data_IF_040458434810
#
_entry.id   IF_040458434810
#
_cell.length_a   1.000
_cell.length_b   1.000
_cell.length_c   1.000
_cell.angle_alpha   90.00
_cell.angle_beta   90.00
_cell.angle_gamma   90.00
#
_symmetry.space_group_name_H-M   'P 1'
#
loop_
_entity.id
_entity.type
_entity.pdbx_description
1 polymer ?
#
# COMPACT_ATOMS: atom_id res chain seq x y z
N UNK A 1 13.71 96.18 20.33
CA UNK A 1 13.39 95.23 18.81
C UNK A 1 12.84 93.93 19.72
N UNK A 2 11.60 93.96 18.55
CA UNK A 2 9.96 92.54 19.28
C UNK A 2 10.55 91.52 18.12
N UNK A 3 10.83 90.68 18.32
CA UNK A 3 10.21 89.52 18.30
C UNK A 3 8.86 88.83 18.79
N UNK A 4 7.66 88.47 17.91
CA UNK A 4 6.67 87.84 18.25
C UNK A 4 6.74 86.54 18.29
N UNK A 5 6.08 85.86 19.05
CA UNK A 5 6.44 84.08 19.52
C UNK A 5 5.33 83.69 18.60
N UNK A 6 4.80 83.28 17.64
CA UNK A 6 3.13 82.92 16.89
C UNK A 6 3.44 81.21 17.54
N UNK A 7 2.61 81.45 18.44
CA UNK A 7 2.03 80.33 19.06
C UNK A 7 1.20 79.42 17.59
N UNK A 8 1.04 78.82 17.20
CA UNK A 8 0.40 77.61 16.19
C UNK A 8 -0.56 76.29 16.84
N UNK A 9 -1.71 77.08 16.81
CA UNK A 9 -2.82 75.95 17.20
C UNK A 9 -2.63 74.47 16.33
N UNK A 10 -2.67 73.65 16.74
CA UNK A 10 -3.14 72.17 15.94
C UNK A 10 -4.20 72.27 15.25
N UNK A 11 -4.62 72.42 14.21
CA UNK A 11 -5.73 73.02 13.30
C UNK A 11 -6.70 71.13 13.65
N UNK A 12 -8.15 71.52 14.01
CA UNK A 12 -8.69 70.42 14.05
C UNK A 12 -9.24 68.89 13.34
N UNK A 13 -8.99 68.75 12.02
CA UNK A 13 -8.53 68.37 11.11
C UNK A 13 -7.19 67.19 11.62
N UNK A 14 -6.19 67.52 12.49
CA UNK A 14 -5.35 66.63 12.75
C UNK A 14 -5.35 65.76 13.94
N UNK A 15 -6.61 66.21 14.90
CA UNK A 15 -7.09 65.22 15.65
C UNK A 15 -8.30 64.31 14.92
N UNK A 16 -8.81 64.78 13.75
CA UNK A 16 -9.98 63.49 13.68
C UNK A 16 -9.25 62.68 12.76
N UNK A 17 -8.23 63.23 11.97
CA UNK A 17 -7.41 61.77 11.34
C UNK A 17 -6.44 61.39 12.34
N UNK A 18 -6.09 61.26 13.29
CA UNK A 18 -5.51 60.45 14.18
C UNK A 18 -6.43 59.57 15.20
N UNK A 19 -7.63 59.97 15.18
CA UNK A 19 -8.63 59.35 15.84
C UNK A 19 -9.20 58.44 14.64
N UNK A 20 -9.21 58.43 13.32
CA UNK A 20 -9.49 57.86 12.80
C UNK A 20 -8.46 56.40 12.22
N UNK A 21 -7.26 56.75 12.15
CA UNK A 21 -6.33 56.21 12.22
C UNK A 21 -6.55 54.67 13.49
N UNK A 22 -6.93 55.41 14.66
CA UNK A 22 -7.30 54.46 16.08
C UNK A 22 -8.11 53.66 15.68
N UNK A 23 -9.16 54.01 15.23
CA UNK A 23 -10.21 53.25 14.70
C UNK A 23 -10.00 52.70 13.89
N UNK A 24 -9.23 52.55 12.70
CA UNK A 24 -8.93 51.26 11.88
C UNK A 24 -8.65 50.22 12.39
N UNK A 25 -7.56 50.43 13.68
CA UNK A 25 -6.57 49.05 14.52
C UNK A 25 -7.45 48.45 15.39
N UNK A 26 -8.86 48.81 15.78
CA UNK A 26 -9.35 47.98 16.27
C UNK A 26 -10.67 47.14 15.23
N UNK A 27 -10.86 47.40 14.76
CA UNK A 27 -11.70 46.15 14.12
C UNK A 27 -10.62 45.13 12.90
N UNK A 28 -9.77 44.18 13.99
CA UNK A 28 -9.75 42.94 13.84
C UNK A 28 -11.18 42.08 14.01
N UNK A 29 -11.72 41.63 12.89
CA UNK A 29 -12.97 40.53 12.92
C UNK A 29 -12.75 39.68 13.83
N UNK A 30 -13.12 39.77 14.97
CA UNK A 30 -13.01 39.00 16.00
C UNK A 30 -13.41 37.58 15.50
N UNK A 31 -14.18 36.96 14.36
CA UNK A 31 -14.64 36.41 13.59
C UNK A 31 -13.93 35.63 12.97
N UNK A 32 -12.46 36.42 12.76
CA UNK A 32 -11.33 35.87 11.76
C UNK A 32 -10.40 34.69 12.90
N UNK A 33 -10.29 35.11 14.85
CA UNK A 33 -9.72 34.59 15.52
C UNK A 33 -10.38 33.43 15.80
N UNK A 34 -11.98 33.70 15.67
CA UNK A 34 -12.88 32.73 16.38
C UNK A 34 -13.17 31.13 14.99
N UNK A 35 -12.68 32.07 13.61
CA UNK A 35 -12.88 30.92 12.75
C UNK A 35 -11.22 29.65 12.73
N UNK A 36 -9.97 30.66 12.88
CA UNK A 36 -8.98 30.20 13.70
C UNK A 36 -8.71 29.09 14.33
N UNK A 37 -10.16 29.38 15.54
CA UNK A 37 -9.78 28.16 16.90
C UNK A 37 -11.01 27.53 16.69
N UNK A 38 -12.08 27.62 15.83
CA UNK A 38 -12.79 26.55 15.62
C UNK A 38 -12.74 25.41 14.61
N UNK A 39 -11.59 25.47 13.53
CA UNK A 39 -11.09 25.15 12.63
C UNK A 39 -9.99 24.33 12.91
N UNK A 40 -9.28 24.30 14.15
CA UNK A 40 -8.01 23.91 14.55
C UNK A 40 -8.17 22.41 15.95
N UNK A 41 -9.97 22.56 15.55
CA UNK A 41 -10.41 21.72 16.02
C UNK A 41 -11.17 20.63 15.94
N UNK A 42 -11.69 20.89 14.78
CA UNK A 42 -12.27 19.81 14.93
C UNK A 42 -11.57 18.74 13.98
N UNK A 43 -12.62 17.78 13.71
CA UNK A 43 -11.94 16.34 13.51
C UNK A 43 -11.48 16.20 12.41
N UNK A 44 -10.15 15.72 11.77
CA UNK A 44 -9.86 15.42 10.15
C UNK A 44 -9.88 14.40 10.16
N UNK A 45 -10.64 13.62 9.40
CA UNK A 45 -10.56 12.51 8.49
C UNK A 45 -9.48 12.23 8.16
N UNK A 46 -8.49 11.32 8.59
CA UNK A 46 -6.91 10.68 8.71
C UNK A 46 -6.95 9.82 7.87
N UNK A 47 -8.48 9.29 7.08
CA UNK A 47 -8.16 8.47 6.38
C UNK A 47 -7.45 6.97 6.79
N UNK A 48 -6.47 6.62 6.65
CA UNK A 48 -5.90 5.22 7.48
C UNK A 48 -4.85 5.90 8.43
N UNK A 49 -5.12 4.62 9.41
CA UNK A 49 -3.74 4.72 10.94
C UNK A 49 -2.81 3.49 10.20
N UNK A 50 -1.41 3.71 9.58
CA UNK A 50 -0.40 2.80 9.27
C UNK A 50 -0.39 1.84 10.78
N UNK A 51 -0.28 0.85 11.36
CA UNK A 51 0.47 -0.22 12.20
C UNK A 51 1.97 0.26 11.86
N UNK A 52 2.46 0.60 12.93
CA UNK A 52 3.92 0.89 13.30
C UNK A 52 4.62 -0.02 14.04
N UNK A 53 4.15 -0.77 14.86
CA UNK A 53 4.77 -1.84 15.84
C UNK A 53 3.62 -2.72 15.56
N UNK A 54 4.12 -4.02 15.93
CA UNK A 54 2.89 -4.97 16.02
C UNK A 54 4.45 -6.13 16.72
N UNK A 55 3.53 -6.32 17.88
CA UNK A 55 4.09 -7.59 18.91
C UNK A 55 5.63 -7.33 19.21
N UNK A 56 6.16 -5.90 19.37
CA UNK A 56 7.47 -5.37 19.85
C UNK A 56 7.98 -5.63 18.53
N UNK A 57 7.27 -5.05 17.37
CA UNK A 57 8.66 -5.66 16.14
C UNK A 57 8.46 -4.34 15.58
N UNK A 58 9.18 -3.53 15.31
CA UNK A 58 8.95 -2.29 14.50
C UNK A 58 8.82 -2.20 12.87
N UNK A 59 7.66 -1.75 12.36
CA UNK A 59 7.24 -2.32 10.97
C UNK A 59 7.68 -0.78 10.49
N UNK A 60 8.30 -0.79 9.22
CA UNK A 60 8.54 -0.02 8.23
C UNK A 60 7.30 0.76 7.46
N UNK A 61 7.48 2.09 7.04
CA UNK A 61 6.61 2.16 6.32
C UNK A 61 6.26 1.87 5.12
N UNK A 62 4.80 1.79 5.08
CA UNK A 62 4.31 1.13 3.67
C UNK A 62 4.74 2.31 2.67
N UNK A 63 5.21 3.10 2.74
CA UNK A 63 5.47 4.44 1.64
C UNK A 63 7.04 4.53 1.86
N UNK A 64 7.95 3.84 2.96
CA UNK A 64 9.15 4.05 2.68
C UNK A 64 10.13 3.69 1.94
N UNK A 65 9.63 2.45 1.13
CA UNK A 65 10.48 2.07 0.05
C UNK A 65 10.02 1.51 -1.18
N UNK A 66 11.02 1.54 -2.53
CA UNK A 66 10.73 1.92 -4.08
C UNK A 66 9.59 1.22 -4.54
N UNK A 67 8.32 1.93 -5.30
CA UNK A 67 7.94 0.69 -6.45
C UNK A 67 8.78 0.08 -7.31
N UNK A 68 8.69 -1.32 -7.83
CA UNK A 68 9.51 -1.94 -8.38
C UNK A 68 8.22 -3.31 -9.54
N UNK A 69 8.06 -2.33 -10.65
CA UNK A 69 7.02 -3.48 -11.77
C UNK A 69 7.43 -3.06 -12.91
N UNK A 70 7.14 -3.90 -13.66
CA UNK A 70 7.93 -3.80 -15.24
C UNK A 70 6.66 -2.91 -16.17
N UNK A 71 5.54 -2.45 -15.92
CA UNK A 71 4.60 -1.31 -16.54
C UNK A 71 3.88 -0.42 -15.80
N UNK A 72 4.85 0.24 -13.86
CA UNK A 72 4.10 0.89 -13.26
C UNK A 72 2.91 0.75 -12.61
N UNK A 73 2.50 0.87 -11.86
CA UNK A 73 1.39 0.75 -10.65
C UNK A 73 0.08 0.17 -11.27
N UNK A 74 -0.58 -0.49 -10.90
CA UNK A 74 -2.05 -0.61 -11.47
C UNK A 74 -3.24 -0.44 -10.82
N UNK A 75 -3.88 0.19 -11.83
CA UNK A 75 -5.25 0.41 -11.01
C UNK A 75 -6.15 -0.14 -11.36
N UNK A 76 -6.98 -1.18 -10.66
CA UNK A 76 -7.53 -2.35 -11.06
C UNK A 76 -8.88 -2.25 -10.44
N UNK A 77 -9.83 -2.01 -10.97
CA UNK A 77 -11.22 -1.92 -10.40
C UNK A 77 -12.19 -3.05 -9.84
N UNK A 78 -12.15 -3.64 -8.40
CA UNK A 78 -12.49 -4.83 -7.97
C UNK A 78 -13.87 -5.07 -8.75
N UNK A 79 -14.89 -4.44 -9.13
CA UNK A 79 -16.01 -4.65 -9.62
C UNK A 79 -15.27 -5.92 -11.25
N UNK A 80 -14.32 -4.98 -11.65
CA UNK A 80 -14.02 -5.73 -12.83
C UNK A 80 -12.79 -7.49 -12.46
N UNK A 81 -12.61 -6.98 -11.52
CA UNK A 81 -11.17 -8.06 -11.07
C UNK A 81 -11.79 -9.70 -11.12
N UNK A 82 -11.14 -10.33 -11.21
CA UNK A 82 -11.18 -12.09 -11.20
C UNK A 82 -9.92 -12.56 -11.17
N UNK A 83 -9.90 -13.74 -10.29
CA UNK A 83 -8.86 -14.62 -9.82
C UNK A 83 -9.28 -15.80 -10.27
N UNK A 84 -8.29 -16.43 -11.21
CA UNK A 84 -8.63 -17.89 -11.60
C UNK A 84 -7.30 -18.86 -10.69
N UNK A 85 -8.00 -19.73 -10.49
CA UNK A 85 -6.79 -20.90 -9.98
C UNK A 85 -7.10 -21.93 -10.98
N UNK A 86 -6.25 -22.59 -11.84
CA UNK A 86 -6.42 -23.17 -13.17
C UNK A 86 -5.21 -24.36 -13.14
N UNK A 87 -5.10 -25.42 -14.28
CA UNK A 87 -4.38 -25.73 -14.59
C UNK A 87 -4.54 -27.36 -14.15
N UNK A 88 -3.26 -27.82 -13.55
CA UNK A 88 -3.36 -29.07 -13.06
C UNK A 88 -4.12 -29.39 -11.37
N UNK A 89 -5.82 -29.19 -11.71
CA UNK A 89 -6.40 -28.84 -10.72
C UNK A 89 -7.74 -30.12 -11.15
N UNK A 90 -8.33 -29.98 -9.95
CA UNK A 90 -9.75 -30.82 -10.72
C UNK A 90 -10.90 -30.41 -11.19
N UNK A 91 -11.23 -28.97 -10.87
CA UNK A 91 -12.08 -27.92 -11.29
C UNK A 91 -11.41 -26.57 -11.29
N UNK A 92 -11.02 -25.54 -12.27
CA UNK A 92 -10.41 -24.78 -12.39
C UNK A 92 -11.65 -23.51 -11.62
N UNK A 93 -11.48 -22.31 -10.87
CA UNK A 93 -11.79 -21.69 -9.99
C UNK A 93 -11.93 -20.37 -10.53
N UNK A 94 -12.83 -19.40 -10.40
CA UNK A 94 -12.69 -17.63 -10.51
C UNK A 94 -13.47 -17.19 -9.47
N UNK A 95 -12.53 -16.55 -9.18
CA UNK A 95 -13.60 -15.12 -7.73
C UNK A 95 -13.14 -13.61 -8.00
N UNK A 96 -14.18 -13.31 -7.81
CA UNK A 96 -14.15 -11.65 -7.81
C UNK A 96 -13.62 -11.19 -6.28
N UNK A 97 -12.84 -10.27 -6.00
CA UNK A 97 -12.61 -9.60 -4.82
C UNK A 97 -13.04 -9.77 -3.54
N UNK A 98 -14.18 -9.70 -3.36
CA UNK A 98 -14.79 -10.22 -2.46
C UNK A 98 -15.24 -11.52 -1.99
N UNK A 99 -15.10 -12.43 -2.97
CA UNK A 99 -15.16 -13.88 -3.02
C UNK A 99 -13.87 -14.11 -1.83
N UNK A 100 -12.94 -13.52 -2.45
CA UNK A 100 -11.69 -14.09 -1.78
C UNK A 100 -11.49 -13.65 -0.44
N UNK A 101 -12.02 -12.53 0.13
CA UNK A 101 -11.99 -11.87 1.06
C UNK A 101 -12.95 -11.76 2.88
N UNK A 102 -13.96 -13.08 1.88
CA UNK A 102 -15.36 -12.97 2.50
C UNK A 102 -15.16 -14.96 2.95
N UNK A 103 -14.89 -15.48 2.23
CA UNK A 103 -15.10 -17.15 1.81
C UNK A 103 -13.69 -17.49 2.37
N UNK A 104 -12.55 -17.14 2.90
CA UNK A 104 -11.25 -17.88 3.29
C UNK A 104 -10.86 -17.42 4.50
N UNK A 105 -10.57 -17.93 5.67
CA UNK A 105 -10.07 -17.31 6.85
C UNK A 105 -9.08 -16.38 6.78
N UNK A 106 -8.73 -15.49 7.34
CA UNK A 106 -7.82 -14.47 7.30
C UNK A 106 -6.52 -14.91 8.03
N UNK A 107 -5.24 -14.78 7.32
CA UNK A 107 -4.24 -14.49 8.45
C UNK A 107 -3.62 -13.37 8.88
N UNK A 108 -2.37 -13.35 9.77
CA UNK A 108 -1.74 -12.12 9.63
C UNK A 108 -0.13 -12.75 9.88
N UNK A 109 1.04 -11.62 9.37
CA UNK A 109 2.41 -12.38 9.44
C UNK A 109 3.17 -11.12 9.20
N UNK A 110 4.29 -11.10 10.39
CA UNK A 110 5.84 -9.89 10.00
C UNK A 110 6.46 -10.77 9.18
N UNK A 111 6.56 -10.31 8.04
CA UNK A 111 7.83 -10.65 7.21
C UNK A 111 8.59 -9.43 6.37
N UNK A 112 9.60 -9.84 6.55
CA UNK A 112 10.75 -8.76 5.51
C UNK A 112 10.93 -8.87 4.32
N UNK A 113 10.67 -8.26 3.78
CA UNK A 113 10.78 -8.71 2.10
C UNK A 113 12.44 -7.91 1.65
N UNK A 114 13.17 -8.64 1.13
CA UNK A 114 14.47 -8.13 0.81
C UNK A 114 14.60 -7.99 -1.06
N UNK A 115 14.70 -7.23 -1.38
CA UNK A 115 14.91 -6.72 -2.57
C UNK A 115 16.59 -6.66 -3.40
N UNK A 116 16.54 -7.43 -4.61
CA UNK A 116 17.63 -7.57 -4.50
C UNK A 116 18.57 -6.33 -5.07
N UNK A 117 18.07 -5.55 -4.83
CA UNK A 117 18.75 -3.98 -5.09
C UNK A 117 19.35 -3.38 -3.80
N UNK A 118 19.35 -4.20 -2.46
CA UNK A 118 20.07 -4.15 -1.61
C UNK A 118 18.93 -3.42 -0.36
N UNK A 119 18.03 -3.59 -0.69
CA UNK A 119 16.69 -2.54 0.44
C UNK A 119 16.04 -3.73 0.95
N UNK A 120 15.85 -4.10 2.26
CA UNK A 120 14.48 -4.70 2.84
C UNK A 120 13.37 -3.42 3.59
N UNK A 121 12.19 -4.82 3.82
CA UNK A 121 11.29 -3.74 4.66
C UNK A 121 10.47 -4.98 5.74
N UNK A 122 10.69 -4.48 6.74
CA UNK A 122 9.74 -5.47 7.66
C UNK A 122 8.00 -4.94 7.65
N UNK A 123 7.30 -5.57 7.17
CA UNK A 123 5.66 -5.52 7.11
C UNK A 123 4.79 -6.54 7.77
N UNK A 124 3.85 -6.45 8.65
CA UNK A 124 2.96 -7.05 9.09
C UNK A 124 1.77 -7.06 7.67
N UNK A 125 2.05 -8.13 7.11
CA UNK A 125 1.19 -8.41 5.95
C UNK A 125 -0.14 -9.17 6.59
N UNK A 126 -1.58 -8.87 5.42
CA UNK A 126 -2.63 -9.65 5.73
C UNK A 126 -3.05 -9.96 4.78
N UNK A 127 -3.93 -11.41 4.77
CA UNK A 127 -4.38 -11.65 3.74
C UNK A 127 -5.03 -13.70 3.79
N UNK A 128 -5.25 -14.36 2.80
CA UNK A 128 -5.59 -15.62 2.50
C UNK A 128 -4.28 -16.54 2.18
N UNK A 129 -4.57 -17.81 2.82
CA UNK A 129 -3.23 -18.84 2.29
C UNK A 129 -3.35 -19.43 0.93
N UNK A 130 -2.66 -19.10 0.46
CA UNK A 130 -2.70 -19.40 -1.09
C UNK A 130 -3.47 -21.07 -1.24
N UNK A 131 -2.64 -21.94 -0.09
CA UNK A 131 -3.04 -23.25 -0.20
C UNK A 131 -4.52 -23.42 -0.16
N UNK A 132 -5.15 -22.61 0.68
CA UNK A 132 -6.86 -22.51 0.60
C UNK A 132 -7.50 -22.69 -0.50
N UNK A 133 -6.61 -21.76 -1.43
CA UNK A 133 -7.29 -21.66 -2.83
C UNK A 133 -7.28 -22.83 -3.54
N UNK A 134 -5.95 -22.91 -4.01
CA UNK A 134 -5.80 -24.23 -4.31
C UNK A 134 -6.23 -26.04 -4.21
N UNK A 135 -6.21 -26.27 -2.89
CA UNK A 135 -7.43 -26.74 -2.16
C UNK A 135 -8.58 -26.94 -2.59
N UNK A 136 -9.39 -25.91 -2.78
CA UNK A 136 -10.69 -25.69 -2.66
C UNK A 136 -10.79 -26.23 -4.44
N UNK A 137 -10.04 -25.93 -5.47
CA UNK A 137 -9.62 -26.34 -6.74
C UNK A 137 -9.39 -27.58 -7.20
N UNK A 138 -8.73 -28.58 -5.62
CA UNK A 138 -8.96 -29.67 -5.83
C UNK A 138 -7.68 -29.68 -6.79
N UNK A 139 -5.88 -30.24 -6.14
CA UNK A 139 -4.66 -29.86 -6.63
C UNK A 139 -4.71 -31.77 -7.29
N UNK A 140 -4.26 -31.62 -8.83
CA UNK A 140 -3.48 -32.94 -9.29
C UNK A 140 -2.70 -33.58 -8.46
N UNK A 141 -2.64 -34.82 -8.13
CA UNK A 141 -1.02 -35.46 -8.45
C UNK A 141 -0.23 -35.10 -8.82
N UNK A 142 -0.18 -35.12 -10.43
CA UNK A 142 1.07 -34.68 -11.09
C UNK A 142 1.35 -32.93 -10.90
N UNK A 143 0.86 -32.16 -10.32
CA UNK A 143 1.00 -30.53 -9.88
C UNK A 143 2.31 -30.79 -9.36
N UNK A 144 3.74 -29.84 -9.29
CA UNK A 144 4.91 -30.00 -8.60
C UNK A 144 4.74 -28.18 -8.42
N UNK A 145 4.40 -27.38 -9.52
CA UNK A 145 4.88 -26.19 -9.21
C UNK A 145 3.53 -24.89 -9.41
N UNK A 146 3.79 -24.07 -8.63
CA UNK A 146 2.37 -22.95 -8.55
C UNK A 146 3.12 -21.73 -9.86
N UNK A 147 2.14 -21.39 -10.65
CA UNK A 147 2.86 -20.29 -11.70
C UNK A 147 1.62 -19.33 -11.60
N UNK A 148 2.24 -17.94 -10.87
CA UNK A 148 1.66 -16.32 -11.35
C UNK A 148 1.87 -15.54 -11.76
N UNK A 149 0.24 -15.57 -12.06
CA UNK A 149 0.32 -14.31 -13.54
C UNK A 149 0.03 -12.85 -12.86
N UNK A 150 0.27 -11.86 -13.45
CA UNK A 150 -0.20 -10.66 -12.74
C UNK A 150 -1.06 -9.81 -14.02
N UNK A 151 -1.85 -9.03 -13.80
CA UNK A 151 -2.45 -8.19 -14.21
C UNK A 151 -1.63 -7.28 -15.30
N UNK A 152 -0.29 -6.76 -14.98
CA UNK A 152 0.76 -5.80 -15.77
C UNK A 152 1.62 -7.00 -16.71
N UNK A 153 1.31 -7.82 -17.11
CA UNK A 153 1.76 -9.35 -17.45
C UNK A 153 3.27 -9.96 -16.93
N UNK A 154 3.80 -9.57 -15.66
CA UNK A 154 4.66 -9.90 -15.06
C UNK A 154 4.11 -11.69 -14.84
N UNK A 155 5.08 -12.42 -14.75
CA UNK A 155 4.88 -14.26 -14.05
C UNK A 155 6.03 -14.39 -13.32
N UNK A 156 5.63 -15.20 -12.34
CA UNK A 156 6.88 -16.52 -11.46
C UNK A 156 6.00 -17.27 -11.50
N UNK A 157 7.03 -18.30 -10.50
CA UNK A 157 6.57 -19.42 -9.98
C UNK A 157 7.79 -19.76 -9.08
N UNK A 158 6.67 -20.81 -8.11
CA UNK A 158 7.38 -21.16 -7.02
C UNK A 158 6.83 -22.80 -6.70
N UNK A 159 7.92 -24.13 -6.52
CA UNK A 159 7.42 -25.27 -6.00
C UNK A 159 6.14 -25.38 -5.43
N UNK A 160 5.47 -26.03 -5.12
CA UNK A 160 3.79 -26.32 -4.64
C UNK A 160 4.66 -26.61 -3.55
N UNK A 161 5.32 -27.26 -2.78
CA UNK A 161 5.47 -27.74 -1.24
C UNK A 161 5.96 -26.48 -1.14
N UNK A 162 6.65 -25.67 -1.07
CA UNK A 162 6.95 -24.15 -0.85
C UNK A 162 5.65 -23.94 0.22
N UNK A 163 4.68 -23.45 -1.33
CA UNK A 163 3.80 -23.21 -0.88
C UNK A 163 2.76 -23.29 0.09
N UNK A 164 2.61 -24.86 0.32
CA UNK A 164 1.97 -25.70 1.32
C UNK A 164 2.49 -25.90 2.44
N UNK A 165 4.16 -25.93 2.50
CA UNK A 165 4.75 -26.22 4.02
C UNK A 165 5.17 -24.57 4.63
N UNK A 166 4.94 -23.75 4.51
CA UNK A 166 5.53 -22.75 4.51
C UNK A 166 4.17 -21.39 5.26
N UNK A 167 2.96 -21.45 4.67
CA UNK A 167 1.86 -21.17 4.96
C UNK A 167 1.77 -19.81 4.28
N UNK A 168 2.37 -19.77 3.07
CA UNK A 168 2.27 -18.85 2.14
C UNK A 168 1.47 -17.69 1.57
N UNK A 169 1.14 -16.74 1.92
CA UNK A 169 0.17 -16.18 2.65
C UNK A 169 0.21 -15.09 0.57
N UNK A 170 -1.21 -14.96 0.15
CA UNK A 170 -1.63 -13.94 -0.95
C UNK A 170 -2.52 -13.04 -0.15
N UNK A 171 -1.94 -11.42 0.09
CA UNK A 171 -1.60 -10.36 1.01
C UNK A 171 -2.91 -9.13 0.27
N UNK A 172 -3.77 -8.98 0.60
CA UNK A 172 -4.86 -7.40 0.37
C UNK A 172 -4.56 -6.92 1.51
N UNK A 173 -3.74 -6.94 2.45
CA UNK A 173 -3.27 -5.60 3.31
C UNK A 173 -2.24 -5.43 3.73
N UNK A 174 -1.39 -4.38 4.10
CA UNK A 174 0.17 -4.07 4.72
C UNK A 174 -0.02 -3.21 6.24
N UNK A 175 0.22 -3.40 7.16
CA UNK A 175 0.50 -2.51 8.32
C UNK A 175 -0.89 -2.07 8.55
N UNK A 176 -1.77 -3.14 8.23
CA UNK A 176 -3.50 -2.95 8.46
C UNK A 176 -3.81 -1.97 7.78
N UNK A 177 -3.32 -1.72 6.81
CA UNK A 177 -3.83 -0.53 5.69
C UNK A 177 -4.28 -1.56 4.47
N UNK A 178 -5.04 -1.60 3.57
CA UNK A 178 -5.05 -2.35 2.38
C UNK A 178 -4.40 -1.55 1.01
N UNK A 179 -3.63 -2.62 0.20
CA UNK A 179 -2.24 -2.30 -0.38
C UNK A 179 -3.21 -1.51 -1.38
N UNK A 180 -1.80 -0.38 -1.45
CA UNK A 180 -2.46 0.58 -1.99
C UNK A 180 -2.12 -0.19 -3.89
N UNK A 181 -2.46 0.44 -4.75
CA UNK A 181 -1.96 0.19 -6.00
C UNK A 181 -0.76 0.01 -6.30
N UNK A 182 0.33 0.66 -5.70
CA UNK A 182 1.84 0.64 -5.96
C UNK A 182 2.31 -0.63 -5.11
N UNK A 183 1.22 -1.46 -4.20
CA UNK A 183 1.76 -2.06 -3.42
C UNK A 183 0.90 -3.90 -3.68
N UNK A 184 0.75 -3.85 -4.73
CA UNK A 184 -0.20 -4.52 -5.38
C UNK A 184 -1.55 -4.82 -5.55
N UNK A 185 -2.18 -4.20 -5.15
CA UNK A 185 -3.97 -4.11 -4.87
C UNK A 185 -4.47 -4.82 -5.93
N UNK A 186 -5.37 -5.82 -6.52
CA UNK A 186 -6.05 -6.03 -4.99
C UNK A 186 -5.00 -7.50 -4.20
N UNK A 187 -3.78 -8.31 -4.90
CA UNK A 187 -3.75 -8.89 -4.39
C UNK A 187 -2.03 -9.20 -4.76
N UNK A 188 -1.09 -9.35 -3.20
CA UNK A 188 0.47 -9.48 -3.88
C UNK A 188 0.69 -11.01 -2.87
N UNK A 189 1.54 -11.56 -4.01
CA UNK A 189 2.51 -12.64 -2.62
C UNK A 189 3.28 -12.10 -1.57
N UNK A 190 3.46 -12.62 -0.76
CA UNK A 190 3.96 -13.00 0.68
C UNK A 190 5.50 -13.97 -0.16
N UNK A 191 5.80 -14.20 -0.41
CA UNK A 191 7.21 -15.10 -1.01
C UNK A 191 8.28 -15.30 0.29
N UNK A 192 7.84 -15.50 1.25
CA UNK A 192 8.90 -15.32 2.80
C UNK A 192 10.43 -16.54 2.32
N UNK A 193 11.12 -15.85 2.81
CA UNK A 193 12.62 -16.56 2.42
C UNK A 193 13.03 -16.52 0.84
N UNK A 194 12.06 -16.00 -0.15
CA UNK A 194 12.69 -15.50 -1.28
C UNK A 194 12.91 -14.18 -1.47
N UNK A 195 13.72 -13.78 -2.60
CA UNK A 195 13.88 -12.53 -2.81
C UNK A 195 13.02 -11.96 -3.60
N UNK A 196 12.49 -10.40 -3.55
CA UNK A 196 11.56 -9.67 -4.07
C UNK A 196 10.88 -10.28 -5.69
N UNK A 197 12.30 -10.77 -6.10
CA UNK A 197 11.33 -10.98 -7.52
C UNK A 197 10.27 -11.95 -7.84
N UNK A 198 10.07 -12.94 -6.32
CA UNK A 198 9.02 -13.83 -6.40
C UNK A 198 7.61 -13.06 -5.43
N UNK A 199 8.16 -11.79 -5.59
CA UNK A 199 6.71 -11.41 -4.89
C UNK A 199 5.83 -10.53 -5.78
N UNK A 200 5.19 -11.47 -6.28
CA UNK A 200 4.55 -10.91 -7.36
C UNK A 200 3.37 -10.06 -7.23
N UNK A 201 3.08 -8.88 -7.81
CA UNK A 201 1.88 -7.97 -7.43
C UNK A 201 0.75 -8.09 -8.74
N UNK A 202 -0.59 -7.65 -7.95
CA UNK A 202 -1.32 -7.48 -8.48
C UNK A 202 -2.01 -9.07 -9.47
N UNK A 203 -1.95 -10.01 -8.50
CA UNK A 203 -2.26 -11.35 -9.25
C UNK A 203 -3.36 -11.37 -9.47
N UNK A 204 -3.48 -12.47 -10.63
CA UNK A 204 -4.46 -12.40 -11.52
C UNK A 204 -4.73 -13.79 -12.17
N UNK A 205 -4.07 -14.87 -12.17
CA UNK A 205 -3.81 -16.35 -12.00
C UNK A 205 -3.07 -17.14 -11.55
N UNK A 206 -3.60 -18.03 -10.77
CA UNK A 206 -2.59 -19.06 -10.18
C UNK A 206 -2.74 -20.75 -10.90
N UNK A 207 -1.86 -20.93 -11.37
CA UNK A 207 -1.43 -21.79 -12.11
C UNK A 207 -0.96 -22.89 -11.77
N UNK A 208 -1.50 -24.42 -11.45
CA UNK A 208 -0.96 -25.51 -11.01
C UNK A 208 -0.18 -26.44 -12.53
N UNK A 209 1.01 -26.73 -12.31
CA UNK A 209 1.56 -27.08 -13.67
C UNK A 209 2.82 -28.27 -12.72
N UNK A 210 2.62 -29.14 -14.05
CA UNK A 210 4.52 -29.98 -13.63
C UNK A 210 5.22 -29.39 -14.69
N UNK A 211 5.69 -28.27 -15.00
CA UNK A 211 6.55 -27.71 -15.73
C UNK A 211 7.74 -27.10 -14.59
N UNK A 212 8.47 -27.75 -13.88
CA UNK A 212 9.56 -27.09 -13.21
C UNK A 212 10.72 -26.61 -13.76
N UNK A 213 10.67 -26.52 -14.60
CA UNK A 213 11.66 -25.10 -15.93
C UNK A 213 11.01 -23.95 -16.53
N UNK A 214 9.96 -24.15 -15.58
CA UNK A 214 9.39 -22.37 -15.93
C UNK A 214 9.85 -21.37 -15.22
N UNK A 215 9.82 -20.37 -16.29
CA UNK A 215 10.93 -19.47 -16.11
C UNK A 215 10.05 -18.07 -16.41
N UNK A 216 9.72 -17.54 -15.13
CA UNK A 216 8.80 -16.06 -14.97
C UNK A 216 9.90 -15.02 -15.64
N UNK A 217 9.57 -13.71 -15.65
CA UNK A 217 10.28 -12.53 -16.01
C UNK A 217 11.36 -12.64 -15.81
N UNK A 218 11.91 -12.46 -14.45
CA UNK A 218 12.90 -12.07 -14.17
C UNK A 218 14.27 -13.16 -14.53
N UNK A 219 13.43 -14.07 -14.32
CA UNK A 219 14.17 -15.67 -14.28
C UNK A 219 14.45 -16.07 -16.03
N UNK A 220 13.72 -15.37 -16.88
CA UNK A 220 14.69 -15.86 -18.35
C UNK A 220 15.57 -14.56 -18.91
N UNK A 221 15.72 -13.90 -17.47
CA UNK A 221 17.01 -12.16 -17.51
C UNK A 221 17.78 -13.32 -16.90
N UNK A 222 17.77 -14.45 -16.09
CA UNK A 222 19.02 -14.69 -15.76
C UNK A 222 18.99 -14.97 -14.18
N UNK A 223 17.92 -14.37 -13.84
CA UNK A 223 17.95 -14.50 -12.08
C UNK A 223 17.72 -16.02 -11.62
N UNK A 224 18.27 -16.46 -10.89
CA UNK A 224 18.09 -17.96 -9.82
C UNK A 224 16.30 -17.86 -10.22
N UNK A 225 16.05 -19.46 -10.30
CA UNK A 225 14.67 -19.71 -10.22
C UNK A 225 14.12 -20.21 -8.82
N UNK A 226 14.99 -20.68 -7.79
CA UNK A 226 15.11 -21.02 -6.53
C UNK A 226 14.69 -19.81 -5.88
N UNK A 227 15.82 -18.33 -5.73
CA UNK A 227 15.81 -17.27 -5.66
C UNK A 227 15.50 -17.33 -4.02
N UNK A 228 15.82 -18.49 -3.26
CA UNK A 228 16.10 -18.16 -2.31
C UNK A 228 17.53 -17.28 -1.35
N UNK A 229 16.29 -16.48 -0.20
CA UNK A 229 17.33 -15.99 0.50
C UNK A 229 18.03 -16.19 1.58
N UNK A 230 19.39 -16.17 0.98
CA UNK A 230 19.97 -16.59 2.73
C UNK A 230 20.75 -16.22 3.68
#
# INVERSE_FOLDING_TARGET
MSYLLWLTVPSKTLILTAFLLLLAFTTIPVGSMIWWATTANEPKDLGYVEIREYEGIDLSSITAFRENSIRGPQHIDTEDYRLTVTGLVNNELEYTYDDVISNYPVFEKVVTLHCVEGWSVTILWEGILVKDLIEAAGVDPNATVVIFYAYDGYSTSVPLDYIINNNIIMAYKMNGVVLPPERGFPFQLVAESKWGYKWIKWITTIELSDNEDYLGFWERRGYPNDADFQ
#
